data_IF_133990248606
#
_entry.id   IF_133990248606
#
_cell.length_a   1.000
_cell.length_b   1.000
_cell.length_c   1.000
_cell.angle_alpha   90.00
_cell.angle_beta   90.00
_cell.angle_gamma   90.00
#
_symmetry.space_group_name_H-M   'P 1'
#
loop_
_entity.id
_entity.type
_entity.pdbx_description
1 polymer ?
#
# COMPACT_ATOMS: atom_id res chain seq x y z
N UNK A 1 10.63 -13.90 -18.91
CA UNK A 1 10.19 -12.41 -18.33
C UNK A 1 9.87 -12.52 -16.76
N UNK A 2 11.18 -12.31 -15.92
CA UNK A 2 10.48 -11.55 -14.52
C UNK A 2 10.11 -10.85 -14.38
N UNK A 3 8.39 -10.90 -13.80
CA UNK A 3 7.80 -9.87 -13.38
C UNK A 3 8.18 -9.19 -12.10
N UNK A 4 8.01 -7.65 -12.35
CA UNK A 4 8.88 -7.16 -10.95
C UNK A 4 7.74 -6.97 -9.82
N UNK A 5 8.61 -7.34 -8.67
CA UNK A 5 7.91 -7.39 -7.42
C UNK A 5 7.57 -5.93 -7.23
N UNK A 6 7.97 -5.10 -7.40
CA UNK A 6 7.42 -3.82 -7.08
C UNK A 6 7.31 -2.97 -8.62
N UNK A 7 6.31 -2.06 -8.52
CA UNK A 7 5.78 -0.52 -9.46
C UNK A 7 5.95 0.45 -9.35
N UNK A 8 6.12 1.02 -10.08
CA UNK A 8 5.70 2.73 -9.94
C UNK A 8 4.60 3.14 -8.84
N UNK A 9 4.61 3.80 -8.24
CA UNK A 9 4.29 4.51 -6.97
C UNK A 9 3.86 3.27 -5.36
N UNK A 10 3.99 2.50 -5.96
CA UNK A 10 4.73 1.66 -4.21
C UNK A 10 5.67 2.32 -2.97
N UNK A 11 5.06 2.16 -2.37
CA UNK A 11 5.87 2.62 -1.38
C UNK A 11 6.75 1.07 -0.64
N UNK A 12 7.52 1.28 -0.13
CA UNK A 12 8.67 0.61 0.54
C UNK A 12 9.63 1.23 1.18
N UNK A 13 10.10 -0.01 2.17
CA UNK A 13 11.71 0.64 2.96
C UNK A 13 12.64 0.28 2.57
N UNK A 14 14.06 1.29 1.97
CA UNK A 14 14.83 0.70 1.65
C UNK A 14 15.95 1.29 2.72
N UNK A 15 17.17 -0.10 2.45
CA UNK A 15 18.07 -0.24 3.16
C UNK A 15 19.46 0.94 2.88
N UNK A 16 19.39 2.14 2.95
CA UNK A 16 20.96 2.66 2.43
C UNK A 16 22.17 2.52 2.67
N UNK A 17 22.48 2.71 4.04
CA UNK A 17 23.71 2.49 4.05
C UNK A 17 23.75 2.35 5.59
N UNK A 18 24.81 2.09 6.26
CA UNK A 18 25.20 2.06 8.12
C UNK A 18 24.54 2.82 8.52
N UNK A 19 24.87 4.47 8.25
CA UNK A 19 25.02 5.80 8.82
C UNK A 19 23.64 5.82 8.76
N UNK A 20 22.83 5.97 7.75
CA UNK A 20 21.01 6.43 7.39
C UNK A 20 20.20 5.29 7.84
N UNK A 21 20.97 4.02 7.77
CA UNK A 21 19.77 2.84 7.80
C UNK A 21 18.76 2.97 7.03
N UNK A 22 17.50 2.55 7.32
CA UNK A 22 16.18 2.12 6.11
C UNK A 22 15.64 3.22 6.31
N UNK A 23 15.05 3.38 5.03
CA UNK A 23 14.46 4.97 4.87
C UNK A 23 13.10 4.23 3.78
N UNK A 24 12.09 5.11 4.12
CA UNK A 24 10.57 4.82 3.46
C UNK A 24 10.74 5.50 2.17
N UNK A 25 10.29 4.72 0.71
CA UNK A 25 10.70 5.70 -0.56
C UNK A 25 9.58 5.09 -1.59
N UNK A 26 9.47 5.80 -2.16
CA UNK A 26 7.87 5.41 -3.45
C UNK A 26 9.18 4.89 -4.67
N UNK A 27 8.29 4.30 -4.86
CA UNK A 27 8.99 3.05 -6.44
C UNK A 27 9.00 3.93 -7.54
N UNK A 28 10.05 4.43 -8.07
CA UNK A 28 9.18 5.50 -9.74
C UNK A 28 9.79 4.12 -11.00
N UNK A 29 10.96 3.95 -10.68
CA UNK A 29 10.94 3.11 -12.01
C UNK A 29 11.83 1.80 -11.27
N UNK A 30 12.60 1.43 -12.75
CA UNK A 30 13.01 0.09 -12.52
C UNK A 30 14.10 -0.08 -13.83
N UNK A 31 15.42 -0.17 -13.76
CA UNK A 31 16.83 0.51 -14.54
C UNK A 31 17.12 -1.73 -14.97
N UNK A 32 16.42 -2.16 -15.97
CA UNK A 32 16.82 -3.63 -16.44
C UNK A 32 18.13 -3.80 -16.43
N UNK A 33 19.04 -2.88 -16.76
CA UNK A 33 20.16 -2.96 -17.08
C UNK A 33 21.46 -3.27 -16.15
N UNK A 34 21.20 -2.55 -15.13
CA UNK A 34 21.81 -2.82 -13.75
C UNK A 34 21.24 -3.83 -12.52
N UNK A 35 19.52 -3.88 -13.34
CA UNK A 35 18.89 -4.73 -12.09
C UNK A 35 18.17 -4.37 -10.68
N UNK A 36 18.19 -2.54 -11.17
CA UNK A 36 18.11 -1.89 -9.84
C UNK A 36 16.62 -1.12 -9.78
N UNK A 37 16.14 -0.93 -8.81
CA UNK A 37 15.03 0.04 -8.71
C UNK A 37 15.21 1.39 -9.01
N UNK A 38 14.52 2.37 -8.92
CA UNK A 38 14.82 3.40 -8.78
C UNK A 38 13.68 4.06 -7.56
N UNK A 39 14.07 4.76 -6.92
CA UNK A 39 12.91 5.26 -5.97
C UNK A 39 13.24 6.75 -5.77
N UNK A 40 12.50 7.37 -5.38
CA UNK A 40 12.19 9.07 -4.87
C UNK A 40 12.45 8.95 -2.83
N UNK A 41 12.89 9.56 -2.65
CA UNK A 41 12.57 9.78 -1.03
C UNK A 41 13.34 11.54 -1.39
N UNK A 42 12.00 12.17 -0.71
CA UNK A 42 12.19 13.49 -0.85
C UNK A 42 13.42 14.31 0.80
N UNK A 43 13.48 13.15 1.45
CA UNK A 43 14.63 13.26 2.81
C UNK A 43 15.71 13.43 2.52
N UNK A 44 16.01 13.02 1.06
CA UNK A 44 17.69 12.64 0.76
C UNK A 44 18.05 13.95 -0.64
N UNK A 45 18.65 15.13 0.28
CA UNK A 45 18.99 16.25 -0.25
C UNK A 45 20.16 15.77 -1.21
N UNK A 46 20.96 15.12 -1.11
CA UNK A 46 22.66 14.85 -1.27
C UNK A 46 21.86 14.27 -2.91
N UNK A 47 21.18 13.96 -3.31
CA UNK A 47 20.64 12.92 -4.83
C UNK A 47 19.45 13.34 -5.19
N UNK A 48 19.40 14.60 -4.72
CA UNK A 48 17.98 15.47 -5.26
C UNK A 48 16.34 14.28 -4.94
N UNK A 49 16.45 13.40 -4.00
CA UNK A 49 15.50 13.04 -3.25
C UNK A 49 15.64 11.23 -4.20
N UNK A 50 16.39 11.26 -5.31
CA UNK A 50 16.58 9.92 -6.23
C UNK A 50 18.21 8.92 -5.83
N UNK A 51 17.17 7.57 -6.00
CA UNK A 51 18.10 6.37 -5.65
C UNK A 51 18.19 5.84 -6.21
N UNK A 52 19.36 4.71 -6.74
CA UNK A 52 19.06 3.38 -7.30
C UNK A 52 19.48 2.53 -6.51
N UNK A 53 18.70 1.59 -6.22
CA UNK A 53 19.00 0.30 -5.42
C UNK A 53 18.87 -1.08 -5.58
N UNK A 54 19.36 -2.26 -5.43
CA UNK A 54 19.03 -3.67 -5.69
C UNK A 54 17.69 -3.88 -4.53
N UNK A 55 17.42 -5.20 -5.52
CA UNK A 55 15.83 -5.52 -4.75
C UNK A 55 16.20 -6.06 -3.27
N UNK A 56 17.35 -6.78 -2.90
CA UNK A 56 18.12 -7.20 -1.97
C UNK A 56 17.95 -6.34 -0.33
N UNK A 57 17.80 -4.84 -1.03
CA UNK A 57 18.29 -4.04 -0.02
C UNK A 57 16.70 -2.80 0.15
N UNK A 58 15.58 -3.82 -0.54
CA UNK A 58 14.26 -3.27 -0.46
C UNK A 58 13.25 -4.13 0.49
N UNK A 59 12.78 -3.79 1.27
CA UNK A 59 11.65 -4.22 2.41
C UNK A 59 10.49 -4.10 1.97
N UNK A 60 9.36 -4.66 1.86
CA UNK A 60 7.89 -3.96 1.66
C UNK A 60 7.81 -3.62 3.25
N UNK A 61 6.58 -2.89 3.59
CA UNK A 61 6.09 -2.42 4.50
C UNK A 61 5.16 -2.84 5.07
N UNK A 62 4.64 -3.75 6.27
CA UNK A 62 3.70 -4.21 6.55
C UNK A 62 2.67 -3.44 6.95
N UNK A 63 1.48 -3.75 6.45
CA UNK A 63 0.34 -3.14 6.80
C UNK A 63 -0.43 -3.39 7.96
N UNK A 64 -0.48 -2.12 9.13
CA UNK A 64 -1.05 -1.83 10.29
C UNK A 64 -2.20 -1.27 10.34
N UNK A 65 -2.95 -1.84 11.04
CA UNK A 65 -3.88 -1.00 11.67
C UNK A 65 -3.85 0.85 11.64
N UNK A 66 -2.43 1.40 12.22
CA UNK A 66 -2.05 2.47 12.18
C UNK A 66 -1.64 3.20 11.27
N UNK A 67 -1.39 2.20 9.98
CA UNK A 67 -1.73 3.11 8.41
C UNK A 67 -2.59 2.93 7.62
N UNK A 68 -3.98 2.15 7.95
CA UNK A 68 -4.80 2.13 7.72
C UNK A 68 -5.69 3.27 8.14
N UNK A 69 -5.53 3.74 9.60
CA UNK A 69 -5.85 4.91 9.77
C UNK A 69 -5.39 6.31 9.35
N UNK A 70 -4.18 6.18 9.10
CA UNK A 70 -3.56 7.44 8.77
C UNK A 70 -4.15 7.42 6.61
N UNK A 71 -4.45 6.54 6.65
CA UNK A 71 -5.22 6.66 5.53
C UNK A 71 -6.40 6.81 4.98
N UNK A 72 -7.00 7.00 5.89
CA UNK A 72 -8.99 7.31 6.15
C UNK A 72 -9.55 5.86 6.02
N UNK A 73 -8.96 5.12 6.34
CA UNK A 73 -9.81 3.79 6.80
C UNK A 73 -10.25 4.00 8.15
N UNK A 74 -11.77 3.93 8.19
CA UNK A 74 -12.14 3.64 9.78
C UNK A 74 -12.49 2.71 10.26
N UNK A 75 -11.71 2.30 11.56
CA UNK A 75 -12.36 0.99 12.28
C UNK A 75 -13.11 1.12 12.82
N UNK A 76 -13.62 -0.13 12.96
CA UNK A 76 -15.44 -0.52 13.78
C UNK A 76 -15.08 -0.61 14.93
N UNK A 77 -16.48 0.31 15.04
CA UNK A 77 -16.35 0.27 16.65
C UNK A 77 -16.38 -1.18 17.87
N UNK A 78 -16.96 -1.98 17.15
CA UNK A 78 -17.16 -3.10 18.16
C UNK A 78 -15.87 -4.54 17.64
N UNK A 79 -14.97 -4.26 16.47
CA UNK A 79 -14.15 -5.02 16.17
C UNK A 79 -12.66 -4.46 15.78
N UNK A 80 -11.62 -4.31 16.47
CA UNK A 80 -10.48 -3.89 16.41
C UNK A 80 -9.54 -3.74 14.85
N UNK A 81 -10.18 -6.01 14.98
CA UNK A 81 -9.51 -5.97 13.01
C UNK A 81 -10.45 -5.63 11.76
N UNK A 82 -11.54 -5.04 12.50
CA UNK A 82 -11.87 -4.40 10.68
C UNK A 82 -12.06 -3.26 10.26
N UNK A 83 -12.04 -2.11 9.46
CA UNK A 83 -11.91 -1.08 8.98
C UNK A 83 -12.52 -1.30 7.82
N UNK A 84 -12.58 0.01 7.36
CA UNK A 84 -14.16 0.63 5.88
C UNK A 84 -13.60 1.30 5.63
N UNK A 85 -13.62 1.84 4.19
CA UNK A 85 -13.16 2.90 3.39
C UNK A 85 -14.51 2.92 2.55
N UNK A 86 -15.50 3.73 3.28
CA UNK A 86 -16.76 4.33 2.91
C UNK A 86 -16.37 5.32 1.51
N UNK A 87 -17.05 5.42 0.29
CA UNK A 87 -16.50 6.61 -0.29
C UNK A 87 -17.10 6.81 -1.78
N UNK A 88 -17.26 8.61 -1.39
CA UNK A 88 -17.11 9.12 -2.52
C UNK A 88 -16.43 9.02 -3.47
N UNK A 89 -15.54 8.46 -3.68
CA UNK A 89 -14.71 7.53 -4.82
C UNK A 89 -15.30 6.75 -5.67
N UNK A 90 -16.46 5.69 -5.04
CA UNK A 90 -16.88 5.31 -6.50
C UNK A 90 -18.29 5.58 -6.68
N UNK A 91 -18.33 6.78 -6.64
CA UNK A 91 -19.58 7.62 -7.01
C UNK A 91 -20.95 7.28 -5.99
N UNK A 92 -20.78 6.82 -5.13
CA UNK A 92 -21.90 6.41 -4.17
C UNK A 92 -22.47 7.89 -3.26
N UNK A 93 -23.55 7.77 -2.81
CA UNK A 93 -24.20 9.11 -2.31
C UNK A 93 -24.14 8.05 -0.16
N UNK A 94 -23.32 8.83 0.04
CA UNK A 94 -23.28 8.44 1.91
C UNK A 94 -25.12 8.08 2.13
N UNK A 95 -25.52 9.39 1.89
CA UNK A 95 -26.78 9.26 2.76
C UNK A 95 -28.04 8.10 1.92
N UNK A 96 -27.80 7.37 0.95
CA UNK A 96 -28.01 6.57 -0.18
C UNK A 96 -27.85 4.90 0.73
N UNK A 97 -27.85 4.32 1.38
CA UNK A 97 -27.81 2.84 1.92
C UNK A 97 -27.77 1.94 0.93
N UNK A 98 -28.56 2.21 -0.39
CA UNK A 98 -29.19 1.24 -1.43
C UNK A 98 -27.99 1.91 -2.68
N UNK A 99 -27.47 2.62 -2.48
CA UNK A 99 -26.10 3.29 -3.31
C UNK A 99 -24.84 3.53 -2.90
N UNK A 100 -24.58 3.49 -1.24
CA UNK A 100 -23.70 3.44 -0.62
C UNK A 100 -22.34 2.28 -0.60
N UNK A 101 -21.45 2.61 -1.45
CA UNK A 101 -20.36 1.32 -1.77
C UNK A 101 -19.06 1.47 -0.53
N UNK A 102 -18.67 0.66 0.42
CA UNK A 102 -18.17 0.37 1.78
C UNK A 102 -17.09 -0.91 0.93
N UNK A 103 -15.91 -0.43 1.07
CA UNK A 103 -14.82 -1.52 1.17
C UNK A 103 -14.56 -1.76 2.51
N UNK A 104 -14.75 -3.22 3.09
CA UNK A 104 -14.28 -3.99 4.16
C UNK A 104 -12.74 -4.47 3.76
N UNK A 105 -11.94 -4.08 5.03
CA UNK A 105 -11.07 -4.65 4.88
C UNK A 105 -10.67 -5.55 6.80
N UNK A 106 -10.60 -6.50 6.22
CA UNK A 106 -10.58 -7.26 8.05
C UNK A 106 -9.24 -7.95 7.76
N UNK A 107 -8.47 -7.80 9.36
CA UNK A 107 -7.39 -9.09 9.60
C UNK A 107 -7.92 -10.45 9.85
N UNK A 108 -7.39 -11.72 9.54
CA UNK A 108 -7.81 -12.76 10.07
C UNK A 108 -6.61 -13.07 10.97
N UNK A 109 -5.05 -13.64 10.19
CA UNK A 109 -4.17 -14.09 11.18
C UNK A 109 -2.74 -13.48 10.16
N UNK A 110 -1.60 -13.60 11.13
CA UNK A 110 -0.58 -13.26 10.93
C UNK A 110 -0.47 -14.14 9.05
N UNK A 111 -0.73 -15.65 8.70
CA UNK A 111 -0.34 -16.83 7.90
C UNK A 111 -1.50 -16.06 6.34
N UNK A 112 -2.37 -15.61 6.56
CA UNK A 112 -3.68 -15.36 5.85
C UNK A 112 -3.61 -13.91 5.36
N UNK A 113 -3.13 -12.81 6.55
CA UNK A 113 -3.11 -10.90 6.22
C UNK A 113 -4.07 -10.95 6.58
N UNK A 114 -4.39 -9.76 5.74
CA UNK A 114 -5.91 -8.76 5.52
C UNK A 114 -6.41 -9.67 4.47
N UNK A 115 -7.95 -9.16 4.59
CA UNK A 115 -8.59 -9.75 2.94
C UNK A 115 -9.89 -8.57 2.73
N UNK A 116 -10.07 -8.21 1.81
CA UNK A 116 -11.08 -6.90 1.43
C UNK A 116 -12.06 -7.37 0.48
N UNK A 117 -13.30 -6.86 0.90
CA UNK A 117 -14.80 -7.35 0.69
C UNK A 117 -15.19 -5.90 -0.07
N UNK A 118 -16.63 -6.45 -0.72
CA UNK A 118 -17.27 -5.45 -0.84
C UNK A 118 -18.54 -5.71 -1.44
N UNK A 119 -19.49 -5.66 -0.13
CA UNK A 119 -21.28 -5.83 0.02
C UNK A 119 -21.01 -7.62 -0.13
N UNK A 120 -19.70 -7.85 0.80
CA UNK A 120 -19.70 -9.70 1.01
C UNK A 120 -18.75 -9.97 -0.29
N UNK A 121 -18.74 -9.39 -0.80
CA UNK A 121 -18.10 -10.01 -2.47
C UNK A 121 -16.84 -10.14 -1.96
N UNK A 122 -15.94 -11.21 -2.01
CA UNK A 122 -14.20 -11.25 -1.92
C UNK A 122 -13.95 -10.53 -2.49
N UNK A 123 -12.65 -9.93 -2.97
CA UNK A 123 -12.09 -9.01 -3.45
C UNK A 123 -10.81 -9.44 -4.44
N UNK A 124 -10.42 -9.81 -2.68
CA UNK A 124 -9.05 -10.71 -2.64
C UNK A 124 -8.57 -10.47 -0.84
N UNK A 125 -7.65 -11.94 -1.05
CA UNK A 125 -6.97 -12.13 0.46
C UNK A 125 -5.39 -12.37 0.31
N UNK A 126 -5.12 -12.31 1.57
CA UNK A 126 -3.59 -12.24 1.22
C UNK A 126 -2.66 -11.54 1.18
N UNK A 127 -3.48 -10.26 2.04
CA UNK A 127 -2.73 -8.74 1.55
C UNK A 127 -1.69 -8.39 2.96
N UNK A 128 -0.58 -8.70 3.36
CA UNK A 128 0.52 -8.54 3.90
C UNK A 128 0.82 -6.88 4.19
N UNK A 129 1.10 -6.26 3.09
CA UNK A 129 2.26 -5.22 2.71
C UNK A 129 1.47 -4.22 2.17
N UNK A 130 1.90 -3.07 2.23
CA UNK A 130 1.40 -1.47 2.03
C UNK A 130 0.92 -1.86 0.35
N UNK A 131 2.40 -2.18 -0.21
CA UNK A 131 2.32 -1.91 -1.75
C UNK A 131 0.97 -3.42 -2.58
N UNK A 132 1.23 -4.36 -1.36
CA UNK A 132 -0.26 -5.30 -1.99
C UNK A 132 -1.42 -4.23 -2.18
N UNK A 133 -1.59 -3.84 -0.76
CA UNK A 133 -2.93 -3.01 -1.01
C UNK A 133 -3.24 -1.58 -2.14
N UNK A 134 -2.00 -1.41 -2.50
CA UNK A 134 -1.85 0.22 -3.39
C UNK A 134 -2.62 -0.62 -4.79
N UNK A 135 -1.93 -1.64 -4.70
CA UNK A 135 -2.06 -2.51 -6.55
C UNK A 135 -3.44 -2.82 -6.58
N UNK A 136 -3.86 -3.31 -5.45
CA UNK A 136 -5.37 -3.26 -5.78
C UNK A 136 -6.31 -2.41 -5.94
N UNK A 137 -6.07 -1.62 -5.40
CA UNK A 137 -6.85 0.12 -5.37
C UNK A 137 -6.68 0.33 -6.79
N UNK A 138 -4.92 0.41 -7.27
CA UNK A 138 -4.93 1.38 -8.03
C UNK A 138 -5.61 0.34 -9.46
N UNK A 139 -5.70 -1.27 -9.04
CA UNK A 139 -6.23 -2.01 -10.35
C UNK A 139 -8.36 -1.53 -10.62
N UNK A 140 -8.61 -1.18 -9.06
CA UNK A 140 -9.80 -0.63 -8.96
C UNK A 140 -10.35 0.35 -9.37
N UNK A 141 -8.90 1.23 -9.57
CA UNK A 141 -9.66 2.71 -10.31
C UNK A 141 -9.76 3.56 -9.10
N UNK A 142 -9.47 3.14 -7.69
CA UNK A 142 -9.44 4.16 -7.06
C UNK A 142 -8.00 4.66 -6.19
N UNK A 143 -7.71 5.67 -5.39
CA UNK A 143 -6.59 6.39 -5.02
C UNK A 143 -5.85 5.43 -4.56
N UNK A 144 -4.77 5.18 -5.52
CA UNK A 144 -3.68 3.89 -4.47
C UNK A 144 -2.33 5.01 -3.65
N UNK A 145 -2.30 6.14 -3.78
CA UNK A 145 -1.55 6.79 -2.78
C UNK A 145 -1.59 6.57 -1.38
N UNK A 146 -0.50 6.18 -0.57
CA UNK A 146 -0.59 6.23 1.17
C UNK A 146 0.37 6.37 1.44
N UNK A 147 0.01 7.10 2.90
CA UNK A 147 1.32 7.46 3.97
C UNK A 147 1.42 6.34 4.78
N UNK A 148 2.74 6.02 5.46
CA UNK A 148 3.15 5.52 6.41
C UNK A 148 4.00 5.78 7.38
#
# INVERSE_FOLDING_TARGET
MNDLKYIPGDLVEAWIDIDTGSLVAEVVGYNPLYQEYILNNWFIEETRGVISITEDRITPISLTPKILEKNGWDKDDEDESIFYLSEAFLGGDKDDEDNYTCFQLYYQNEKDGWVIDMRGELLKSDIHYVHELQHLLFGLGINHEMEV
#
